data_IF_805160794868
#
_entry.id   IF_805160794868
#
_cell.length_a   1.000
_cell.length_b   1.000
_cell.length_c   1.000
_cell.angle_alpha   90.00
_cell.angle_beta   90.00
_cell.angle_gamma   90.00
#
_symmetry.space_group_name_H-M   'P 1'
#
loop_
_entity.id
_entity.type
_entity.pdbx_description
1 polymer ?
#
# COMPACT_ATOMS: atom_id res chain seq x y z
N UNK A 1 -7.76 -10.96 18.21
CA UNK A 1 -7.37 -9.95 18.10
C UNK A 1 -9.11 -9.43 17.17
N UNK A 2 -9.77 -8.32 17.85
CA UNK A 2 -10.45 -7.27 16.42
C UNK A 2 -9.95 -6.47 15.78
N UNK A 3 -10.00 -6.17 14.57
CA UNK A 3 -9.47 -4.98 13.94
C UNK A 3 -10.64 -4.01 14.03
N UNK A 4 -10.49 -3.18 13.67
CA UNK A 4 -11.26 -1.81 14.18
C UNK A 4 -10.73 -0.96 12.83
N UNK A 5 -11.43 -0.15 11.87
CA UNK A 5 -11.41 0.59 11.17
C UNK A 5 -10.88 1.92 11.44
N UNK A 6 -10.15 2.81 11.45
CA UNK A 6 -9.90 4.01 11.29
C UNK A 6 -10.14 4.89 10.28
N UNK A 7 -10.80 6.27 10.53
CA UNK A 7 -10.99 7.14 9.32
C UNK A 7 -9.75 7.81 8.86
N UNK A 8 -9.13 8.03 7.58
CA UNK A 8 -8.48 8.39 7.10
C UNK A 8 -9.07 9.80 5.34
N UNK A 9 -7.80 10.86 5.40
CA UNK A 9 -8.12 11.51 4.38
C UNK A 9 -6.93 11.52 3.29
N UNK A 10 -6.91 12.25 2.87
CA UNK A 10 -5.85 12.56 1.66
C UNK A 10 -4.27 12.93 2.04
N UNK A 11 -4.22 12.31 3.60
CA UNK A 11 -3.10 12.33 4.06
C UNK A 11 -2.75 11.64 5.13
N UNK A 12 -3.48 10.42 5.25
CA UNK A 12 -3.92 9.19 5.79
C UNK A 12 -4.96 9.45 7.20
N UNK A 13 -4.08 8.09 8.31
CA UNK A 13 -5.33 7.90 9.23
C UNK A 13 -5.55 9.58 10.18
N UNK A 14 -6.62 9.70 10.87
CA UNK A 14 -6.98 10.91 11.28
C UNK A 14 -6.58 10.94 13.01
N UNK A 15 -5.24 11.79 12.90
CA UNK A 15 -5.02 11.72 14.84
C UNK A 15 -6.22 11.79 15.98
N UNK A 16 -7.27 12.90 15.77
CA UNK A 16 -8.04 13.19 16.43
C UNK A 16 -9.17 11.64 16.81
N UNK A 17 -9.34 11.20 15.74
CA UNK A 17 -10.11 9.86 15.33
C UNK A 17 -9.26 8.82 15.94
N UNK A 18 -8.42 8.53 16.18
CA UNK A 18 -7.36 7.42 16.78
C UNK A 18 -6.67 7.65 18.19
N UNK A 19 -7.00 9.13 18.19
CA UNK A 19 -7.47 9.44 20.26
C UNK A 19 -8.70 9.26 20.71
N UNK A 20 -9.63 9.08 19.60
CA UNK A 20 -11.33 8.68 20.37
C UNK A 20 -11.24 7.64 19.85
N UNK A 21 -10.46 6.74 19.79
CA UNK A 21 -11.01 5.01 19.23
C UNK A 21 -9.72 4.36 20.59
N UNK A 22 -8.55 5.29 20.85
CA UNK A 22 -7.93 4.67 22.30
C UNK A 22 -8.59 5.22 23.68
N UNK A 23 -9.17 6.59 23.74
CA UNK A 23 -10.11 6.71 24.62
C UNK A 23 -11.25 5.53 25.01
N UNK A 24 -11.77 5.57 24.14
CA UNK A 24 -13.34 4.48 24.17
C UNK A 24 -12.85 2.81 24.14
N UNK A 25 -11.66 2.69 23.66
CA UNK A 25 -10.85 0.87 23.47
C UNK A 25 -9.48 0.81 23.95
N UNK A 26 -9.21 -0.67 24.56
CA UNK A 26 -8.01 -0.78 24.62
C UNK A 26 -7.14 -1.17 23.49
N UNK A 27 -7.17 -0.11 22.41
CA UNK A 27 -5.73 -0.50 21.53
C UNK A 27 -4.33 -1.08 21.96
N UNK A 28 -4.60 -2.08 21.05
CA UNK A 28 -3.00 -2.61 21.44
C UNK A 28 -1.86 -2.03 20.27
N UNK A 29 -2.30 -2.08 19.36
CA UNK A 29 -1.51 -1.75 18.04
C UNK A 29 -2.26 -0.56 16.75
N UNK A 30 -1.59 0.23 16.26
CA UNK A 30 -2.02 0.74 15.24
C UNK A 30 -1.00 0.48 13.77
N UNK A 31 -1.68 -0.40 12.85
CA UNK A 31 -1.57 -0.80 11.87
C UNK A 31 -1.10 0.42 10.82
N UNK A 32 0.00 1.17 10.16
CA UNK A 32 -0.14 2.17 9.42
C UNK A 32 0.92 2.32 8.27
N UNK A 33 0.70 2.20 6.98
CA UNK A 33 1.12 2.31 5.50
C UNK A 33 1.65 4.00 5.77
N UNK A 34 2.97 4.29 6.04
CA UNK A 34 3.14 5.99 5.88
C UNK A 34 3.61 6.28 4.38
N UNK A 35 4.06 5.61 3.62
CA UNK A 35 4.20 5.78 2.43
C UNK A 35 3.54 5.11 0.90
N UNK A 36 3.29 5.67 0.28
CA UNK A 36 2.42 5.44 -1.18
C UNK A 36 1.41 3.87 -0.69
N UNK A 37 0.23 4.22 0.72
CA UNK A 37 -0.80 3.60 1.22
C UNK A 37 -1.50 2.98 0.13
N UNK A 38 -1.57 1.82 0.05
CA UNK A 38 -2.26 0.51 -0.61
C UNK A 38 -3.68 0.77 0.70
N UNK A 39 -4.53 1.05 -0.53
CA UNK A 39 -5.05 1.24 -1.70
C UNK A 39 -4.68 2.24 -2.63
N UNK A 40 -4.50 3.37 -1.17
CA UNK A 40 -5.17 5.00 -1.73
C UNK A 40 -3.86 5.73 -2.47
N UNK A 41 -2.79 5.27 -2.59
CA UNK A 41 -1.62 6.08 -2.52
C UNK A 41 -1.23 7.26 -1.76
N UNK A 42 -1.77 7.26 -0.78
CA UNK A 42 -1.72 8.15 -0.07
C UNK A 42 -0.18 8.28 0.85
N UNK A 43 0.89 9.52 0.82
CA UNK A 43 1.95 9.36 1.53
C UNK A 43 1.50 10.24 2.57
N UNK A 44 1.76 9.95 3.73
CA UNK A 44 1.39 10.94 5.41
C UNK A 44 2.51 11.58 5.66
N UNK A 45 2.72 13.06 5.56
CA UNK A 45 3.37 14.25 6.00
C UNK A 45 3.90 13.73 7.25
N UNK A 46 4.89 14.62 7.65
CA UNK A 46 5.78 14.68 8.96
C UNK A 46 4.87 14.97 9.98
N UNK A 47 4.01 16.13 10.04
CA UNK A 47 3.07 16.00 10.99
C UNK A 47 2.29 15.44 11.39
N UNK A 48 1.64 14.15 10.78
CA UNK A 48 0.57 13.41 10.35
C UNK A 48 0.83 12.56 11.39
N UNK A 49 2.40 11.83 10.84
CA UNK A 49 3.31 11.03 11.70
C UNK A 49 3.83 11.40 12.84
N UNK A 50 4.59 12.74 13.11
CA UNK A 50 4.28 13.07 14.48
C UNK A 50 3.17 12.88 15.82
N UNK A 51 1.88 13.38 15.31
CA UNK A 51 0.49 13.15 16.04
C UNK A 51 0.43 11.76 15.86
N UNK A 52 0.62 11.25 14.97
CA UNK A 52 0.37 9.34 15.75
C UNK A 52 1.15 8.81 16.24
N UNK A 53 2.49 9.27 16.81
CA UNK A 53 4.08 8.95 18.04
C UNK A 53 3.35 9.58 18.93
N UNK A 54 2.69 10.86 18.81
CA UNK A 54 2.24 11.52 20.49
C UNK A 54 0.87 10.62 20.65
N UNK A 55 0.28 10.07 19.91
CA UNK A 55 -0.56 9.51 20.97
C UNK A 55 -0.04 8.05 21.15
N UNK A 56 0.59 7.69 20.04
CA UNK A 56 0.87 6.33 20.38
C UNK A 56 1.72 6.69 21.98
N UNK A 57 2.32 7.27 22.49
CA UNK A 57 3.22 7.63 23.03
C UNK A 57 2.22 7.69 24.74
N UNK A 58 1.33 8.20 24.37
CA UNK A 58 0.76 9.00 25.57
C UNK A 58 -0.63 7.62 25.78
N UNK A 59 -0.73 6.70 25.08
CA UNK A 59 -1.79 5.04 25.26
C UNK A 59 -0.81 4.21 25.52
N UNK A 60 0.04 4.32 25.41
CA UNK A 60 0.94 3.20 25.21
C UNK A 60 0.57 2.16 23.98
N UNK A 61 0.26 2.43 22.96
CA UNK A 61 -0.08 1.16 21.47
C UNK A 61 1.60 1.41 20.65
N UNK A 62 1.47 0.43 20.29
CA UNK A 62 2.31 -0.46 19.53
C UNK A 62 2.24 0.29 18.02
N UNK A 63 2.53 0.63 17.28
CA UNK A 63 2.95 0.86 15.88
C UNK A 63 3.63 0.04 15.16
N UNK A 64 2.69 -0.39 13.90
CA UNK A 64 3.18 -1.43 13.02
C UNK A 64 3.76 -0.80 11.96
N UNK A 65 4.74 -0.35 11.27
CA UNK A 65 4.67 0.88 10.37
C UNK A 65 5.24 -0.43 9.11
N UNK A 66 4.38 -0.51 8.26
CA UNK A 66 4.45 -1.37 7.34
C UNK A 66 5.01 -0.28 6.05
N UNK A 67 6.45 -0.14 5.47
CA UNK A 67 6.83 0.41 4.77
C UNK A 67 8.06 -0.32 3.64
N UNK A 68 7.19 -0.98 3.36
CA UNK A 68 7.55 -1.56 1.97
C UNK A 68 7.56 -1.03 0.22
N UNK A 69 7.27 0.21 0.37
CA UNK A 69 7.11 1.34 -0.42
C UNK A 69 8.22 2.57 -0.22
N UNK A 70 8.66 2.46 0.95
CA UNK A 70 9.43 3.80 1.69
C UNK A 70 10.81 3.74 0.68
N UNK A 71 11.78 3.14 0.59
CA UNK A 71 12.65 3.22 -0.68
C UNK A 71 12.63 3.67 -2.14
N UNK A 72 11.25 3.63 -2.80
CA UNK A 72 10.21 4.13 -4.19
C UNK A 72 11.02 5.16 -3.65
N UNK A 73 10.19 6.23 -2.28
CA UNK A 73 9.86 7.76 -2.35
C UNK A 73 10.93 8.36 -2.48
N UNK A 74 11.25 9.45 -3.45
CA UNK A 74 13.02 10.29 -3.53
C UNK A 74 13.13 10.94 -2.42
N UNK A 75 11.96 11.65 -2.00
CA UNK A 75 12.31 12.75 -1.14
C UNK A 75 11.82 11.98 0.48
N UNK A 76 12.28 11.04 0.58
CA UNK A 76 11.43 9.93 1.85
C UNK A 76 11.78 11.04 3.13
N UNK A 77 10.50 11.39 3.92
CA UNK A 77 10.32 11.86 5.19
C UNK A 77 10.70 10.60 6.37
N UNK A 78 11.10 10.81 7.31
CA UNK A 78 11.44 10.14 8.22
C UNK A 78 10.74 9.42 8.93
N UNK A 79 10.97 7.90 9.12
CA UNK A 79 9.99 6.57 9.01
C UNK A 79 9.32 7.29 10.50
N UNK A 80 8.04 6.46 10.82
CA UNK A 80 7.77 6.73 12.33
C UNK A 80 8.68 5.81 13.29
N UNK A 81 9.42 4.46 12.80
CA UNK A 81 10.32 3.89 13.93
C UNK A 81 11.55 4.72 13.93
N UNK A 82 11.25 5.65 13.43
CA UNK A 82 12.68 7.02 13.55
C UNK A 82 12.32 7.73 14.40
N UNK A 83 11.46 7.94 14.62
CA UNK A 83 10.63 9.25 15.32
C UNK A 83 10.18 8.25 16.77
N UNK A 84 9.80 7.19 16.67
CA UNK A 84 9.08 6.55 18.26
C UNK A 84 9.84 4.82 17.97
N UNK A 85 10.92 4.95 18.19
CA UNK A 85 11.85 3.52 17.90
C UNK A 85 11.36 2.46 18.97
N UNK A 86 10.67 3.09 20.32
CA UNK A 86 10.41 2.69 21.33
C UNK A 86 8.90 1.57 21.49
N UNK A 87 8.13 2.20 21.09
CA UNK A 87 6.76 1.20 20.44
C UNK A 87 7.02 1.01 18.68
N UNK A 88 7.62 1.13 18.19
CA UNK A 88 7.33 1.07 16.34
C UNK A 88 8.31 -0.33 16.06
N UNK A 89 7.34 -0.97 14.99
CA UNK A 89 7.87 -2.12 14.66
C UNK A 89 7.91 -2.09 12.95
N UNK A 90 8.60 -1.47 12.24
CA UNK A 90 9.10 -1.66 11.05
C UNK A 90 9.70 -2.62 9.99
N UNK A 91 8.08 -2.72 9.14
CA UNK A 91 8.71 -3.87 8.08
C UNK A 91 8.85 -2.87 6.68
N UNK A 92 10.17 -3.73 6.33
CA UNK A 92 10.35 -3.12 5.10
C UNK A 92 10.90 -5.11 4.38
N UNK A 93 10.34 -4.45 2.92
CA UNK A 93 10.44 -6.19 1.98
C UNK A 93 11.73 -5.51 0.60
N UNK A 94 12.30 -6.61 0.32
CA UNK A 94 12.72 -6.41 -1.09
C UNK A 94 11.62 -6.67 -2.47
N UNK A 95 10.50 -7.02 -1.94
CA UNK A 95 9.38 -7.73 -2.84
C UNK A 95 8.82 -6.55 -3.65
N UNK A 96 9.07 -4.99 -3.52
CA UNK A 96 8.59 -4.01 -4.12
C UNK A 96 9.64 -2.73 -4.56
N UNK A 97 10.85 -3.37 -4.58
CA UNK A 97 12.41 -2.71 -4.28
C UNK A 97 13.27 -3.08 -5.05
N UNK A 98 13.24 -4.66 -5.52
CA UNK A 98 14.16 -5.73 -6.03
C UNK A 98 13.51 -6.68 -6.74
N UNK A 99 13.07 -7.79 -5.91
CA UNK A 99 12.19 -8.82 -6.69
C UNK A 99 11.45 -9.88 -5.70
N UNK A 100 10.30 -9.84 -6.55
CA UNK A 100 9.14 -10.57 -5.20
C UNK A 100 9.61 -11.99 -4.83
N UNK A 101 9.91 -12.61 -6.09
CA UNK A 101 10.61 -14.05 -5.99
C UNK A 101 11.60 -14.01 -5.03
N UNK A 102 12.50 -12.82 -4.18
CA UNK A 102 13.83 -13.47 -3.24
C UNK A 102 12.59 -13.86 -1.80
N UNK A 103 11.26 -13.01 -1.83
CA UNK A 103 10.44 -13.88 -0.54
C UNK A 103 10.85 -13.62 0.48
N UNK A 104 12.41 -11.93 0.30
CA UNK A 104 13.07 -11.53 2.24
C UNK A 104 11.97 -10.33 2.65
N UNK A 105 11.87 -10.19 4.09
CA UNK A 105 11.63 -9.32 4.66
C UNK A 105 12.16 -8.46 6.01
N UNK A 106 11.99 -7.51 6.22
CA UNK A 106 13.31 -6.93 7.18
C UNK A 106 12.28 -6.61 8.48
N UNK A 107 12.91 -6.65 9.79
CA UNK A 107 12.08 -6.14 10.57
C UNK A 107 12.94 -5.05 11.51
N UNK A 108 12.32 -4.21 12.23
CA UNK A 108 13.29 -3.21 13.12
C UNK A 108 12.06 -3.44 14.16
N UNK A 109 12.27 -3.16 15.38
CA UNK A 109 11.25 -3.58 16.54
C UNK A 109 12.26 -2.58 17.40
N UNK A 110 11.82 -2.66 18.80
CA UNK A 110 11.89 -2.28 20.27
C UNK A 110 13.24 -2.98 20.28
N UNK A 111 13.86 -2.29 21.27
CA UNK A 111 15.50 -3.26 21.44
C UNK A 111 14.86 -4.76 22.58
N UNK A 112 13.91 -4.43 23.22
CA UNK A 112 13.30 -5.42 24.07
C UNK A 112 12.85 -6.64 23.44
N UNK A 113 11.77 -6.92 22.54
CA UNK A 113 11.17 -7.32 21.45
C UNK A 113 12.00 -8.16 20.59
N UNK A 114 13.09 -8.05 19.83
CA UNK A 114 14.15 -8.73 19.01
C UNK A 114 14.36 -10.19 19.30
N UNK A 115 14.50 -10.54 20.66
CA UNK A 115 14.56 -11.99 20.98
C UNK A 115 12.83 -12.48 20.85
N UNK A 116 11.90 -12.10 21.10
CA UNK A 116 10.54 -12.59 20.88
C UNK A 116 10.41 -12.65 18.84
N UNK A 117 11.14 -11.91 18.30
CA UNK A 117 10.92 -11.67 17.07
C UNK A 117 11.39 -12.77 16.38
N UNK A 118 12.91 -12.51 16.86
CA UNK A 118 13.75 -14.12 16.30
C UNK A 118 12.86 -15.19 16.85
N UNK A 119 12.43 -15.78 17.63
CA UNK A 119 11.81 -16.48 17.91
C UNK A 119 10.64 -17.12 17.10
N UNK A 120 9.64 -15.59 16.47
CA UNK A 120 8.44 -15.81 16.39
C UNK A 120 8.62 -16.36 14.56
N UNK A 121 10.18 -15.49 14.25
CA UNK A 121 10.70 -16.41 12.71
C UNK A 121 10.90 -17.80 12.94
N UNK A 122 11.52 -18.03 14.31
CA UNK A 122 12.20 -19.38 14.02
C UNK A 122 10.98 -20.54 14.06
N UNK A 123 9.85 -20.05 14.56
CA UNK A 123 9.14 -21.07 15.08
C UNK A 123 8.17 -21.43 13.68
N UNK A 124 7.73 -19.94 13.26
CA UNK A 124 6.83 -19.96 12.04
C UNK A 124 7.82 -20.52 10.45
N UNK A 125 9.11 -19.99 10.38
CA UNK A 125 9.17 -20.08 8.90
C UNK A 125 10.55 -20.47 9.16
N UNK A 126 10.95 -20.90 10.03
CA UNK A 126 12.97 -21.30 10.39
C UNK A 126 13.55 -20.45 10.39
N UNK A 127 13.59 -19.83 9.11
CA UNK A 127 14.64 -18.91 8.49
C UNK A 127 14.02 -18.15 7.16
N UNK A 128 14.42 -17.18 6.86
CA UNK A 128 14.37 -16.75 5.43
C UNK A 128 15.16 -18.02 4.01
N UNK A 129 15.06 -18.54 3.04
CA UNK A 129 15.94 -18.98 2.18
C UNK A 129 17.64 -18.15 2.40
N UNK A 130 18.46 -19.32 2.50
CA UNK A 130 19.30 -18.54 2.55
C UNK A 130 20.22 -18.08 1.51
N UNK A 131 19.59 -18.90 -0.32
CA UNK A 131 19.55 -18.66 -1.50
C UNK A 131 19.80 -16.94 -1.49
N UNK A 132 18.18 -16.73 -1.30
CA UNK A 132 17.46 -15.70 -1.14
C UNK A 132 18.36 -14.46 -0.39
N UNK A 133 19.24 -14.68 0.83
CA UNK A 133 19.34 -13.50 1.58
C UNK A 133 20.60 -13.49 0.82
N UNK A 134 21.97 -14.29 0.35
CA UNK A 134 22.56 -14.64 -0.70
C UNK A 134 22.41 -13.54 -1.53
N UNK A 135 22.07 -13.81 -2.64
CA UNK A 135 21.61 -13.16 -3.73
C UNK A 135 20.79 -11.20 -3.28
N UNK A 136 20.37 -11.05 -2.55
CA UNK A 136 19.88 -9.47 -1.98
C UNK A 136 21.34 -9.13 -1.06
N UNK A 137 21.83 -9.73 -0.36
CA UNK A 137 23.28 -9.25 0.16
C UNK A 137 24.35 -8.77 -1.45
N UNK A 138 24.74 -9.79 -1.82
CA UNK A 138 25.42 -9.27 -3.50
C UNK A 138 24.89 -8.02 -4.08
N UNK A 139 23.94 -8.05 -4.45
CA UNK A 139 23.28 -6.85 -5.13
C UNK A 139 23.46 -6.01 -4.26
N UNK A 140 23.11 -5.72 -2.62
CA UNK A 140 23.41 -4.17 -2.08
C UNK A 140 24.66 -4.33 -2.06
N UNK A 141 25.56 -5.40 -1.86
CA UNK A 141 26.79 -4.93 -1.84
C UNK A 141 27.67 -4.41 -3.43
N UNK A 142 27.47 -4.96 -4.51
CA UNK A 142 27.52 -4.71 -5.42
C UNK A 142 27.15 -3.82 -6.15
N UNK A 143 26.01 -2.65 -5.92
CA UNK A 143 25.36 -1.64 -6.42
C UNK A 143 24.00 -2.50 -7.31
N UNK A 144 23.88 -3.53 -7.89
CA UNK A 144 22.80 -4.11 -8.84
C UNK A 144 21.68 -3.65 -7.50
N UNK A 145 21.26 -3.84 -6.22
CA UNK A 145 20.27 -3.57 -6.31
C UNK A 145 19.72 -1.81 -6.66
N UNK A 146 20.78 -1.19 -6.36
CA UNK A 146 20.37 0.66 -7.02
C UNK A 146 19.96 0.76 -8.29
N UNK A 147 20.59 -0.03 -9.46
CA UNK A 147 20.09 -0.45 -10.88
C UNK A 147 19.02 -0.95 -10.81
N UNK A 148 19.07 -2.00 -10.01
CA UNK A 148 17.69 -2.44 -10.34
C UNK A 148 16.60 -1.49 -9.81
N UNK A 149 16.40 -0.91 -9.06
CA UNK A 149 15.48 -0.09 -8.16
C UNK A 149 15.72 1.04 -9.12
N UNK A 150 16.34 1.50 -9.88
CA UNK A 150 16.51 2.85 -10.62
C UNK A 150 15.55 2.58 -11.88
N UNK A 151 15.69 1.48 -12.69
CA UNK A 151 14.86 0.99 -13.70
C UNK A 151 13.85 0.61 -13.85
N UNK A 152 13.23 -0.04 -12.34
CA UNK A 152 12.18 -0.29 -12.17
C UNK A 152 10.96 1.11 -12.04
N UNK A 153 12.04 2.38 -10.99
CA UNK A 153 11.03 3.84 -10.70
C UNK A 153 10.76 4.12 -12.24
N UNK A 154 12.02 4.00 -12.87
CA UNK A 154 11.83 5.00 -14.14
C UNK A 154 10.79 4.14 -14.93
N UNK A 155 10.43 2.14 -15.39
CA UNK A 155 9.25 2.26 -15.94
C UNK A 155 7.89 2.76 -15.16
N UNK A 156 7.96 2.19 -13.79
CA UNK A 156 6.66 2.56 -12.86
C UNK A 156 6.55 4.15 -13.01
N UNK A 157 6.93 4.85 -13.38
CA UNK A 157 7.07 6.60 -13.95
C UNK A 157 5.99 6.47 -15.31
N UNK A 158 6.72 5.77 -16.38
CA UNK A 158 6.54 6.11 -17.54
C UNK A 158 4.88 5.46 -17.82
N UNK A 159 4.82 4.36 -16.96
CA UNK A 159 3.46 3.63 -16.97
C UNK A 159 2.30 4.37 -15.80
N UNK A 160 2.70 5.53 -14.90
CA UNK A 160 1.77 6.19 -14.59
C UNK A 160 1.27 7.61 -15.38
N UNK A 161 2.49 7.51 -16.06
CA UNK A 161 1.95 8.68 -17.04
C UNK A 161 1.15 8.45 -18.07
N UNK A 162 1.21 7.11 -18.95
CA UNK A 162 0.49 6.41 -19.31
C UNK A 162 -0.83 6.60 -18.38
N UNK A 163 -1.05 6.24 -17.35
CA UNK A 163 -2.52 6.33 -16.31
C UNK A 163 -3.09 7.46 -16.57
N UNK A 164 -2.55 8.57 -16.27
CA UNK A 164 -2.25 10.22 -16.29
C UNK A 164 -3.08 10.56 -17.82
N UNK A 165 -2.84 10.46 -18.58
CA UNK A 165 -3.02 10.69 -19.60
C UNK A 165 -4.33 10.18 -19.89
N UNK A 166 -4.93 8.25 -20.12
CA UNK A 166 -6.30 7.84 -20.41
C UNK A 166 -6.99 7.95 -19.48
N UNK A 167 -6.77 8.32 -18.21
CA UNK A 167 -7.89 8.22 -16.85
C UNK A 167 -8.31 9.54 -16.23
N UNK A 168 -8.95 10.08 -16.08
CA UNK A 168 -10.07 10.91 -15.71
C UNK A 168 -9.07 11.91 -14.57
N UNK A 169 -8.04 12.51 -14.73
CA UNK A 169 -7.38 13.08 -13.51
C UNK A 169 -7.98 13.70 -12.90
N UNK A 170 -9.50 14.31 -12.31
CA UNK A 170 -10.02 14.80 -11.37
C UNK A 170 -10.45 13.30 -10.24
N UNK A 171 -10.58 11.98 -10.86
CA UNK A 171 -10.38 10.87 -9.77
C UNK A 171 -9.20 9.79 -10.10
N UNK A 172 -8.37 10.44 -10.38
CA UNK A 172 -7.02 9.64 -10.40
C UNK A 172 -6.09 10.31 -9.39
N UNK A 173 -5.59 9.27 -8.12
CA UNK A 173 -4.74 9.53 -7.13
C UNK A 173 -3.74 8.80 -7.91
N UNK A 174 -2.45 9.29 -8.20
CA UNK A 174 -1.01 9.05 -8.72
C UNK A 174 0.11 9.22 -8.19
N UNK A 175 1.06 8.06 -7.86
CA UNK A 175 2.30 8.77 -7.62
C UNK A 175 3.19 8.20 -8.35
N UNK A 176 4.66 9.32 -9.18
CA UNK A 176 5.59 8.47 -10.18
C UNK A 176 6.34 7.19 -9.30
N UNK A 177 6.80 7.29 -8.52
CA UNK A 177 6.52 5.96 -7.60
C UNK A 177 6.21 4.91 -7.02
N UNK A 178 4.67 5.00 -7.67
CA UNK A 178 3.78 3.79 -6.74
C UNK A 178 3.24 2.88 -8.36
N UNK A 179 3.65 1.70 -7.74
CA UNK A 179 3.43 0.86 -9.13
C UNK A 179 1.83 0.31 -8.95
N UNK A 180 0.76 1.26 -8.61
CA UNK A 180 -0.46 1.25 -8.58
C UNK A 180 -0.95 2.46 -8.43
N UNK A 181 -2.23 2.80 -9.05
CA UNK A 181 -2.84 4.04 -8.91
C UNK A 181 -4.18 3.86 -8.31
N UNK A 182 -5.21 5.10 -7.89
CA UNK A 182 -6.40 4.62 -7.47
C UNK A 182 -7.36 5.42 -8.13
N UNK A 183 -8.29 5.07 -8.36
CA UNK A 183 -9.44 5.20 -9.43
C UNK A 183 -10.70 5.68 -8.65
N UNK A 184 -11.16 6.62 -7.96
CA UNK A 184 -12.18 6.86 -7.50
C UNK A 184 -13.39 7.11 -8.76
N UNK A 185 -14.44 6.88 -8.41
CA UNK A 185 -15.48 6.42 -9.03
C UNK A 185 -16.85 7.19 -9.20
N UNK A 186 -17.07 8.07 -10.17
CA UNK A 186 -17.88 8.41 -9.92
C UNK A 186 -19.49 7.89 -9.72
N UNK A 187 -20.68 8.78 -8.96
CA UNK A 187 -21.79 8.27 -9.47
C UNK A 187 -22.07 7.88 -10.21
N UNK A 188 -22.64 6.46 -10.91
CA UNK A 188 -23.29 5.74 -9.70
C UNK A 188 -22.71 4.79 -9.55
N UNK A 189 -21.62 4.42 -10.14
CA UNK A 189 -20.29 3.91 -9.91
C UNK A 189 -20.23 2.98 -8.29
N UNK A 190 -20.73 1.61 -8.39
CA UNK A 190 -20.05 1.00 -7.16
C UNK A 190 -19.39 0.45 -7.72
N UNK A 191 -18.01 0.43 -6.95
CA UNK A 191 -16.40 -0.47 -6.88
C UNK A 191 -16.29 -1.83 -6.96
N UNK A 192 -17.67 -2.72 -6.44
CA UNK A 192 -17.79 -3.95 -7.18
C UNK A 192 -18.62 -4.16 -8.47
N UNK A 193 -19.76 -3.34 -8.72
CA UNK A 193 -19.98 -3.36 -10.27
C UNK A 193 -18.92 -2.56 -11.45
N UNK A 194 -18.23 -1.56 -11.16
CA UNK A 194 -16.95 -1.40 -11.85
C UNK A 194 -16.32 -2.06 -12.33
N UNK A 195 -15.49 -2.82 -10.99
CA UNK A 195 -14.78 -4.09 -11.30
C UNK A 195 -15.18 -5.19 -11.56
N UNK A 196 -16.37 -5.82 -12.11
CA UNK A 196 -17.51 -6.82 -12.23
C UNK A 196 -17.63 -7.07 -13.56
N UNK A 197 -17.72 -5.27 -14.18
CA UNK A 197 -17.76 -4.83 -15.85
C UNK A 197 -16.68 -4.65 -16.29
N UNK A 198 -15.60 -4.15 -15.24
CA UNK A 198 -13.88 -4.32 -16.07
C UNK A 198 -13.78 -5.87 -16.58
N UNK A 199 -14.08 -6.55 -15.55
CA UNK A 199 -13.87 -8.02 -15.63
C UNK A 199 -14.16 -8.84 -17.27
N UNK A 200 -15.64 -8.66 -17.12
CA UNK A 200 -16.42 -8.98 -18.05
C UNK A 200 -15.99 -8.19 -19.19
N UNK A 201 -14.96 -7.46 -19.35
CA UNK A 201 -13.95 -6.55 -20.64
C UNK A 201 -12.70 -7.04 -20.84
N UNK A 202 -12.10 -8.17 -19.69
CA UNK A 202 -11.02 -8.47 -19.85
C UNK A 202 -9.89 -7.81 -18.91
N UNK A 203 -10.33 -7.05 -18.21
CA UNK A 203 -9.33 -6.00 -17.18
C UNK A 203 -9.92 -6.41 -15.61
N UNK A 204 -9.08 -7.00 -14.79
CA UNK A 204 -9.29 -7.58 -13.27
C UNK A 204 -8.32 -6.05 -12.81
N UNK A 205 -9.44 -5.76 -11.81
CA UNK A 205 -8.91 -3.97 -11.04
C UNK A 205 -9.92 -4.46 -9.62
N UNK A 206 -9.20 -3.76 -8.31
CA UNK A 206 -9.11 -4.69 -6.99
C UNK A 206 -10.36 -3.19 -6.30
N UNK A 207 -11.50 -3.77 -6.38
CA UNK A 207 -12.71 -2.61 -5.81
C UNK A 207 -12.16 -2.21 -4.18
N UNK A 208 -12.58 -1.11 -3.64
CA UNK A 208 -12.23 -0.59 -2.11
C UNK A 208 -12.84 -1.66 -1.75
N UNK A 209 -14.00 -2.38 -1.84
CA UNK A 209 -14.51 -3.70 -0.77
C UNK A 209 -13.46 -4.36 -0.46
N UNK A 210 -12.21 -4.47 -0.94
CA UNK A 210 -11.17 -5.54 -0.58
C UNK A 210 -10.42 -5.21 0.43
N UNK A 211 -10.43 -3.94 0.37
CA UNK A 211 -9.00 -3.28 1.47
C UNK A 211 -9.81 -2.99 2.58
N UNK A 212 -11.14 -2.60 2.76
CA UNK A 212 -12.08 -1.92 3.77
C UNK A 212 -12.02 -3.25 4.70
N UNK A 213 -12.13 -2.78 6.35
CA UNK A 213 -12.57 -3.46 7.26
C UNK A 213 -13.95 -3.59 7.76
N UNK A 214 -14.09 -2.00 7.57
CA UNK A 214 -15.85 -2.31 7.47
C UNK A 214 -16.39 -1.29 6.37
N UNK A 215 -17.49 -1.94 6.21
CA UNK A 215 -18.47 -1.48 4.66
C UNK A 215 -19.44 -0.53 4.58
N UNK A 216 -19.91 -0.49 5.27
CA UNK A 216 -21.24 0.89 5.58
C UNK A 216 -20.62 2.07 4.83
N UNK A 217 -19.26 2.32 5.30
CA UNK A 217 -18.47 3.98 4.84
C UNK A 217 -17.81 3.43 3.69
N UNK A 218 -17.74 3.10 2.56
CA UNK A 218 -16.88 3.21 1.90
C UNK A 218 -16.73 3.96 0.53
N UNK A 219 -15.78 4.68 0.23
CA UNK A 219 -15.58 5.66 -0.87
C UNK A 219 -15.73 4.68 -2.03
N UNK A 220 -16.47 4.83 -3.26
CA UNK A 220 -16.48 4.04 -4.34
C UNK A 220 -15.29 4.22 -4.84
N UNK A 221 -13.76 2.97 -4.93
CA UNK A 221 -12.69 3.41 -5.78
C UNK A 221 -12.24 2.01 -6.19
N UNK A 222 -11.39 2.23 -7.38
CA UNK A 222 -10.68 0.86 -7.21
C UNK A 222 -9.27 1.07 -7.48
N UNK A 223 -8.71 0.20 -7.38
CA UNK A 223 -6.83 0.07 -7.56
C UNK A 223 -6.95 -0.62 -8.52
N UNK A 224 -5.90 0.14 -9.22
CA UNK A 224 -5.62 -0.31 -10.78
C UNK A 224 -3.49 -0.63 -10.46
N UNK A 225 -3.31 -2.04 -10.68
CA UNK A 225 -1.81 -2.41 -10.52
C UNK A 225 -0.87 -2.15 -12.01
N UNK A 226 -0.53 -1.34 -12.00
CA UNK A 226 0.12 -1.22 -13.25
C UNK A 226 1.52 -1.53 -13.46
N UNK A 227 2.09 -2.72 -12.78
CA UNK A 227 2.85 -3.39 -13.42
C UNK A 227 2.47 -4.57 -13.50
N UNK A 228 1.26 -5.44 -13.42
CA UNK A 228 1.02 -6.42 -13.80
C UNK A 228 1.22 -6.54 -15.40
N UNK A 229 0.68 -5.69 -16.24
CA UNK A 229 1.37 -6.11 -17.38
C UNK A 229 2.52 -6.26 -17.99
N UNK A 230 2.87 -7.02 -18.86
CA UNK A 230 3.74 -7.50 -19.36
C UNK A 230 4.41 -6.67 -19.91
N UNK A 231 3.49 -5.49 -21.18
CA UNK A 231 4.02 -4.86 -22.07
C UNK A 231 3.37 -3.58 -21.22
N UNK A 232 3.86 -2.39 -22.12
CA UNK A 232 3.23 -1.33 -21.82
C UNK A 232 1.89 -0.79 -23.11
N UNK A 233 1.81 -1.65 -23.93
CA UNK A 233 1.10 -1.95 -25.13
C UNK A 233 -0.26 -2.67 -24.25
N UNK A 234 -0.38 -4.09 -23.33
CA UNK A 234 -0.92 -4.38 -22.91
C UNK A 234 -1.70 -3.58 -21.96
N UNK A 235 -0.65 -2.46 -21.22
CA UNK A 235 -1.26 -1.56 -20.12
C UNK A 235 -2.31 -0.39 -20.75
N UNK A 236 -1.70 0.00 -21.80
CA UNK A 236 -2.51 0.93 -23.18
C UNK A 236 -4.14 0.50 -22.98
N UNK A 237 -4.28 -0.66 -23.18
CA UNK A 237 -5.15 -1.61 -23.57
C UNK A 237 -6.20 -1.74 -22.36
N UNK A 238 -5.54 -1.95 -21.46
CA UNK A 238 -6.51 -2.28 -20.56
C UNK A 238 -6.89 -0.88 -20.16
N UNK A 239 -5.77 0.12 -19.56
CA UNK A 239 -6.46 1.34 -19.12
C UNK A 239 -7.58 2.47 -20.13
N UNK A 240 -7.36 2.11 -21.48
CA UNK A 240 -8.89 2.27 -22.35
C UNK A 240 -9.90 1.39 -22.35
N UNK A 241 -10.03 0.44 -21.77
CA UNK A 241 -10.58 -0.61 -21.18
C UNK A 241 -11.72 0.16 -20.27
N UNK A 242 -10.77 0.37 -19.21
CA UNK A 242 -11.73 1.34 -17.73
C UNK A 242 -11.98 2.37 -18.62
N UNK A 243 -11.23 3.87 -18.91
CA UNK A 243 -11.77 4.56 -19.38
C UNK A 243 -13.20 4.31 -20.16
N UNK A 244 -13.57 3.34 -20.96
CA UNK A 244 -14.25 3.25 -21.69
C UNK A 244 -15.44 2.80 -20.69
N UNK A 245 -15.49 1.81 -19.81
CA UNK A 245 -16.01 1.13 -18.72
C UNK A 245 -16.90 2.55 -18.24
N UNK A 246 -15.90 3.36 -17.99
CA UNK A 246 -16.56 4.78 -17.04
C UNK A 246 -16.97 5.56 -17.46
N UNK A 247 -17.41 5.42 -18.73
CA UNK A 247 -18.27 6.35 -19.90
C UNK A 247 -19.60 5.87 -19.72
N UNK A 248 -19.58 4.13 -19.70
CA UNK A 248 -21.01 3.64 -19.71
C UNK A 248 -21.48 3.91 -18.16
N UNK A 249 -23.17 3.27 -18.21
CA UNK A 249 -23.64 3.15 -16.80
C UNK A 249 -24.01 1.91 -16.46
N UNK A 250 -23.95 1.61 -15.51
CA UNK A 250 -23.29 0.28 -14.72
C UNK A 250 -24.92 -0.53 -14.84
N UNK A 251 -24.35 -1.73 -16.12
CA UNK A 251 -25.14 -2.54 -16.08
C UNK A 251 -25.35 -3.58 -14.94
N UNK A 252 -26.07 -4.11 -14.26
CA UNK A 252 -26.61 -4.94 -13.17
C UNK A 252 -26.49 -6.18 -14.15
N UNK A 253 -25.19 -6.85 -13.38
CA UNK A 253 -24.64 -7.93 -14.01
C UNK A 253 -25.81 -8.90 -12.92
N UNK A 254 -27.30 -9.34 -13.18
CA UNK A 254 -28.02 -10.48 -12.59
C UNK A 254 -26.95 -11.50 -11.94
N UNK A 255 -26.43 -11.57 -11.36
CA UNK A 255 -26.12 -13.11 -10.77
C UNK A 255 -26.98 -13.99 -11.37
N UNK A 256 -26.66 -14.71 -12.03
CA UNK A 256 -27.09 -16.56 -11.80
C UNK A 256 -27.71 -16.49 -10.08
N UNK A 257 -29.20 -16.98 -10.41
CA UNK A 257 -29.38 -17.73 -9.20
C UNK A 257 -28.76 -19.23 -9.27
#
# INVERSE_FOLDING_TARGET
FEIVSAPADDDGLLPDEIERICQRMPVKAIFVVPNLQNPTVTTMSLARRMALVDIARRHHVTIIEDDVYGPLVRDRLPAIAGLCPELTFHIGATSKILAPGLRLGYLSCPRDSVALCAEAVRTTAWMPAPTSMLIATVWIEDGTAERIMAAQLAEIRARVDLARELLPAGQLKADPACMFVWLRLPPPWRADDFAANAKARGVIVMPSSTFAVDRAELEHGVRINLACPATRDELVNGLRILSGTLKDRPRALFGSI
#
